data_IF_447807204121
#
_entry.id   IF_447807204121
#
_cell.length_a   1.000
_cell.length_b   1.000
_cell.length_c   1.000
_cell.angle_alpha   90.00
_cell.angle_beta   90.00
_cell.angle_gamma   90.00
#
_symmetry.space_group_name_H-M   'P 1'
#
loop_
_entity.id
_entity.type
_entity.pdbx_description
1 polymer ?
#
# COMPACT_ATOMS: atom_id res chain seq x y z
N UNK A 1 -8.30 11.02 3.17
CA UNK A 1 -7.93 9.73 3.58
C UNK A 1 -8.93 8.84 3.32
N UNK A 2 -9.06 7.74 2.79
CA UNK A 2 -9.69 6.80 3.08
C UNK A 2 -8.50 5.42 2.71
N UNK A 3 -9.67 3.84 3.86
CA UNK A 3 -9.58 3.35 3.64
C UNK A 3 -10.36 2.25 1.79
N UNK A 4 -9.42 1.52 1.25
CA UNK A 4 -10.47 0.38 0.27
C UNK A 4 -11.23 -0.47 1.22
N UNK A 5 -12.23 -0.55 0.71
CA UNK A 5 -13.36 -1.39 1.32
C UNK A 5 -14.16 -2.09 -0.03
N UNK A 6 -14.60 -3.46 0.35
CA UNK A 6 -14.63 -4.25 1.64
C UNK A 6 -13.20 -4.43 2.49
N UNK A 7 -13.49 -4.74 3.43
CA UNK A 7 -12.10 -5.07 4.03
C UNK A 7 -11.13 -6.06 3.51
N UNK A 8 -11.62 -7.18 3.09
CA UNK A 8 -11.40 -8.05 1.77
C UNK A 8 -12.20 -8.69 1.36
N UNK A 9 -11.86 -8.86 -0.05
CA UNK A 9 -12.60 -9.68 -1.35
C UNK A 9 -12.73 -8.95 -2.58
N UNK A 10 -12.22 -8.00 -2.89
CA UNK A 10 -12.09 -7.25 -4.41
C UNK A 10 -10.51 -7.88 -4.90
N UNK A 11 -11.22 -8.35 -5.99
CA UNK A 11 -9.60 -8.35 -6.95
C UNK A 11 -9.14 -7.37 -7.54
N UNK A 12 -7.86 -7.52 -8.30
CA UNK A 12 -6.99 -6.34 -8.39
C UNK A 12 -7.44 -5.40 -8.96
N UNK A 13 -8.71 -5.73 -10.21
CA UNK A 13 -9.24 -4.60 -10.96
C UNK A 13 -9.93 -3.75 -10.13
N UNK A 14 -11.24 -4.83 -9.72
CA UNK A 14 -12.13 -3.34 -8.64
C UNK A 14 -11.49 -3.09 -7.87
N UNK A 15 -10.12 -3.32 -7.16
CA UNK A 15 -9.16 -2.34 -6.23
C UNK A 15 -8.97 -1.18 -6.42
N UNK A 16 -7.91 -1.62 -7.64
CA UNK A 16 -7.64 -0.15 -8.02
C UNK A 16 -8.49 1.04 -8.53
N UNK A 17 -9.95 0.25 -9.52
CA UNK A 17 -10.75 1.14 -9.92
C UNK A 17 -11.35 1.99 -8.50
N UNK A 18 -11.60 1.33 -7.53
CA UNK A 18 -12.27 1.96 -6.07
C UNK A 18 -11.24 3.01 -5.66
N UNK A 19 -10.00 2.64 -5.79
CA UNK A 19 -8.63 3.34 -5.46
C UNK A 19 -8.35 5.53 -6.48
N UNK A 20 -8.61 4.90 -8.36
CA UNK A 20 -9.14 5.93 -8.98
C UNK A 20 -10.05 6.71 -8.76
N UNK A 21 -11.11 6.31 -8.34
CA UNK A 21 -12.72 7.17 -8.02
C UNK A 21 -12.33 7.43 -6.80
N UNK A 22 -11.45 7.10 -5.82
CA UNK A 22 -11.31 8.09 -4.85
C UNK A 22 -10.62 9.02 -4.61
N UNK A 23 -9.29 9.08 -5.68
CA UNK A 23 -8.43 9.56 -6.15
C UNK A 23 -8.91 11.13 -6.78
N UNK A 24 -9.71 11.02 -7.42
CA UNK A 24 -10.58 11.83 -8.28
C UNK A 24 -10.57 13.46 -7.29
N UNK A 25 -11.35 12.63 -6.12
CA UNK A 25 -11.43 13.75 -4.86
C UNK A 25 -10.71 13.72 -3.63
N UNK A 26 -10.02 13.03 -3.56
CA UNK A 26 -8.59 12.89 -2.19
C UNK A 26 -7.17 12.43 -2.46
N UNK A 27 -6.71 13.06 -1.34
CA UNK A 27 -4.98 12.56 -1.70
C UNK A 27 -4.69 11.28 -1.54
N UNK A 28 -5.07 10.55 0.12
CA UNK A 28 -4.24 9.47 0.58
C UNK A 28 -5.64 8.43 0.55
N UNK A 29 -4.91 7.34 0.45
CA UNK A 29 -5.81 5.67 0.38
C UNK A 29 -4.33 4.94 1.11
N UNK A 30 -5.19 4.03 2.06
CA UNK A 30 -4.55 3.17 2.80
C UNK A 30 -5.24 2.10 2.22
N UNK A 31 -4.11 0.22 2.25
CA UNK A 31 -4.71 -0.45 2.43
C UNK A 31 -5.75 -1.01 3.22
N UNK A 32 -6.84 -1.57 3.78
CA UNK A 32 -7.45 -2.35 5.11
C UNK A 32 -6.20 -3.21 5.87
N UNK A 33 -6.01 -3.14 6.81
CA UNK A 33 -5.35 -4.16 7.83
C UNK A 33 -5.10 -5.57 7.10
N UNK A 34 -5.75 -6.58 6.79
CA UNK A 34 -5.51 -7.54 5.96
C UNK A 34 -5.13 -7.83 4.92
N UNK A 35 -5.39 -6.71 4.13
CA UNK A 35 -5.31 -6.91 2.96
C UNK A 35 -3.36 -6.74 2.38
N UNK A 36 -3.10 -7.71 1.41
CA UNK A 36 -1.78 -8.31 2.01
C UNK A 36 -1.78 -8.87 0.02
N UNK A 37 -1.93 -10.19 0.49
CA UNK A 37 -1.09 -11.20 -0.95
C UNK A 37 -2.37 -12.61 -1.25
N UNK A 38 -3.76 -11.61 -0.80
CA UNK A 38 -4.39 -13.26 -0.62
C UNK A 38 -4.83 -13.69 -2.12
N UNK A 39 -5.22 -15.01 -2.83
CA UNK A 39 -4.84 -15.85 -3.75
C UNK A 39 -5.69 -15.15 -4.71
N UNK A 40 -6.89 -14.21 -4.12
CA UNK A 40 -8.06 -13.72 -5.45
C UNK A 40 -7.65 -12.34 -5.58
N UNK A 41 -6.64 -11.52 -5.06
CA UNK A 41 -5.82 -10.33 -4.63
C UNK A 41 -4.37 -10.31 -4.77
N UNK A 42 -3.35 -10.78 -5.41
CA UNK A 42 -1.93 -11.49 -5.11
C UNK A 42 -1.51 -9.83 -5.40
N UNK A 43 -0.33 -9.77 -4.45
CA UNK A 43 0.19 -8.57 -4.56
C UNK A 43 0.93 -7.82 -5.47
N UNK A 44 1.76 -9.09 -6.67
CA UNK A 44 1.97 -8.78 -7.51
C UNK A 44 1.00 -8.32 -8.88
N UNK A 45 -0.14 -8.47 -8.65
CA UNK A 45 -1.23 -8.59 -9.67
C UNK A 45 -1.56 -6.87 -9.15
N UNK A 46 -2.37 -6.90 -8.44
CA UNK A 46 -2.87 -5.21 -7.73
C UNK A 46 -2.04 -4.42 -7.27
N UNK A 47 -1.02 -4.04 -7.39
CA UNK A 47 -0.21 -2.74 -6.96
C UNK A 47 0.44 -2.88 -8.23
N UNK A 48 0.22 -3.45 -9.26
CA UNK A 48 0.90 -2.34 -11.28
C UNK A 48 -0.60 -1.67 -11.52
N UNK A 49 -1.65 -2.26 -10.64
CA UNK A 49 -3.09 -1.85 -11.14
C UNK A 49 -3.13 -0.09 -10.03
N UNK A 50 -2.71 -0.79 -9.12
CA UNK A 50 -3.09 0.63 -8.37
C UNK A 50 -2.20 1.96 -9.03
N UNK A 51 -0.87 1.45 -9.06
CA UNK A 51 -0.30 2.52 -9.82
C UNK A 51 -0.68 3.09 -11.05
N UNK A 52 -1.07 2.38 -11.79
CA UNK A 52 -1.77 2.84 -12.82
C UNK A 52 -3.14 3.82 -12.45
N UNK A 53 -3.55 3.33 -12.06
CA UNK A 53 -4.52 4.77 -11.29
C UNK A 53 -4.44 5.41 -10.37
N UNK A 54 -3.32 5.85 -9.56
CA UNK A 54 -2.72 6.46 -9.11
C UNK A 54 -2.10 7.49 -10.20
N UNK A 55 -1.55 7.10 -11.42
CA UNK A 55 -0.71 7.96 -12.88
C UNK A 55 -2.21 8.08 -13.15
N UNK A 56 -3.30 7.60 -13.33
CA UNK A 56 -4.74 8.34 -13.94
C UNK A 56 -5.26 9.05 -13.17
N UNK A 57 -5.48 9.18 -11.99
CA UNK A 57 -6.11 10.09 -11.14
C UNK A 57 -5.60 11.65 -10.59
N UNK A 58 -3.70 11.12 -11.17
CA UNK A 58 -2.49 12.52 -11.26
C UNK A 58 -3.37 13.32 -12.14
N UNK A 59 -2.91 12.33 -13.64
CA UNK A 59 -2.96 13.32 -14.67
C UNK A 59 -4.35 13.97 -15.22
N UNK A 60 -5.50 13.14 -14.60
CA UNK A 60 -6.78 14.09 -14.70
C UNK A 60 -6.97 15.39 -13.58
N UNK A 61 -6.33 14.98 -12.59
CA UNK A 61 -6.59 15.90 -11.33
C UNK A 61 -5.08 17.01 -11.08
N UNK A 62 -4.56 16.53 -11.45
CA UNK A 62 -3.12 17.63 -11.62
C UNK A 62 -3.07 17.75 -9.88
N UNK A 63 -3.37 16.80 -9.21
CA UNK A 63 -2.81 16.51 -7.95
C UNK A 63 -2.12 15.33 -7.67
N UNK A 64 -1.08 15.47 -6.84
CA UNK A 64 -0.26 14.71 -5.91
C UNK A 64 -1.23 13.76 -5.80
N UNK A 65 -1.18 12.26 -5.43
CA UNK A 65 -1.53 11.14 -4.95
C UNK A 65 -1.19 10.43 -3.87
N UNK A 66 -1.27 9.94 -3.38
CA UNK A 66 -0.18 8.90 -2.07
C UNK A 66 -1.09 7.19 -1.21
N UNK A 67 -0.35 6.91 -1.30
CA UNK A 67 -0.92 5.18 -1.34
C UNK A 67 0.07 4.52 0.45
N UNK A 68 -0.99 4.21 0.93
CA UNK A 68 0.20 3.37 2.21
C UNK A 68 -0.58 1.89 2.08
N UNK A 69 0.79 1.36 1.65
CA UNK A 69 0.63 -0.47 0.99
C UNK A 69 1.59 -0.74 2.39
N UNK A 70 0.25 -1.99 2.46
CA UNK A 70 0.89 -3.08 3.57
C UNK A 70 1.53 -3.74 3.60
N UNK A 71 2.68 -3.99 4.01
CA UNK A 71 3.85 -4.76 3.96
C UNK A 71 3.91 -6.03 5.46
N UNK A 72 2.82 -5.86 5.96
CA UNK A 72 3.27 -6.93 7.47
C UNK A 72 3.72 -8.38 7.06
N UNK A 73 4.51 -8.77 7.67
CA UNK A 73 4.36 -10.29 7.55
C UNK A 73 5.59 -11.09 8.39
N UNK A 74 5.58 -11.95 9.17
CA UNK A 74 6.50 -12.80 10.00
C UNK A 74 7.36 -12.89 9.81
N UNK A 75 7.81 -12.91 8.54
CA UNK A 75 9.07 -13.14 7.90
C UNK A 75 9.47 -11.94 7.22
N UNK A 76 10.95 -10.73 7.78
CA UNK A 76 11.94 -10.07 7.41
C UNK A 76 11.83 -10.02 6.63
N UNK A 77 12.23 -11.08 5.35
CA UNK A 77 12.61 -10.92 3.99
C UNK A 77 11.49 -11.05 3.19
N UNK A 78 10.29 -11.23 3.95
CA UNK A 78 8.72 -11.05 3.36
C UNK A 78 8.31 -9.56 2.97
N UNK A 79 8.73 -9.14 4.74
CA UNK A 79 8.54 -7.15 4.55
C UNK A 79 9.21 -6.87 3.29
N UNK A 80 10.27 -7.32 3.21
CA UNK A 80 11.53 -6.55 2.52
C UNK A 80 11.48 -6.85 0.70
N UNK A 81 10.85 -7.91 0.63
CA UNK A 81 10.45 -8.29 -0.46
C UNK A 81 9.32 -7.33 -1.24
N UNK A 82 8.06 -7.29 -0.30
CA UNK A 82 7.18 -6.52 -0.21
C UNK A 82 7.48 -5.06 -0.76
N UNK A 83 7.70 -4.92 0.32
CA UNK A 83 8.41 -3.17 0.26
C UNK A 83 9.41 -3.23 -0.82
N UNK A 84 10.22 -3.83 -1.52
CA UNK A 84 11.41 -3.32 -2.55
C UNK A 84 9.92 -4.08 -3.86
N UNK A 85 8.99 -4.32 -4.01
CA UNK A 85 8.46 -4.59 -5.07
C UNK A 85 7.11 -3.54 -5.14
N UNK A 86 6.92 -3.19 -4.33
CA UNK A 86 6.32 -2.10 -4.21
C UNK A 86 6.95 -0.90 -4.61
N UNK A 87 7.66 -0.36 -4.18
CA UNK A 87 8.53 0.75 -4.24
C UNK A 87 9.53 0.86 -5.84
N UNK A 88 10.05 -0.78 -6.25
CA UNK A 88 10.26 -0.45 -8.14
C UNK A 88 9.23 -0.52 -8.30
N UNK A 89 8.23 -1.25 -8.42
CA UNK A 89 6.38 -0.71 -9.31
C UNK A 89 6.02 0.76 -9.44
N UNK A 90 6.28 1.32 -8.57
CA UNK A 90 5.97 3.14 -8.42
C UNK A 90 7.19 3.47 -9.03
N UNK A 91 7.95 3.30 -8.82
CA UNK A 91 9.36 3.70 -9.82
C UNK A 91 9.80 5.27 -9.36
N UNK A 92 9.69 6.22 -10.59
CA UNK A 92 9.91 7.60 -10.09
C UNK A 92 8.28 8.40 -8.83
N UNK A 93 7.92 7.60 -9.06
CA UNK A 93 6.43 8.30 -7.96
C UNK A 93 6.82 7.15 -6.96
N UNK A 94 7.71 6.66 -6.50
CA UNK A 94 8.13 6.10 -4.82
C UNK A 94 7.78 6.91 -4.13
N UNK A 95 8.61 8.09 -4.06
CA UNK A 95 7.76 8.69 -3.07
C UNK A 95 6.88 9.20 -2.19
N UNK A 96 5.52 8.65 -3.22
CA UNK A 96 4.32 8.71 -2.86
C UNK A 96 3.72 7.37 -2.11
N UNK A 97 4.68 6.68 -1.97
CA UNK A 97 3.90 5.84 -1.08
C UNK A 97 4.60 5.76 0.73
N UNK A 98 3.66 5.14 1.24
CA UNK A 98 3.71 5.03 2.77
C UNK A 98 3.78 3.65 3.04
N UNK A 99 4.79 3.01 3.70
CA UNK A 99 4.87 1.62 4.59
C UNK A 99 3.58 1.63 5.55
N UNK A 100 2.44 0.82 4.96
CA UNK A 100 1.53 0.08 6.46
C UNK A 100 2.42 -1.41 7.10
N UNK A 101 2.68 -0.83 8.52
CA UNK A 101 3.06 -2.01 9.27
C UNK A 101 1.96 -2.31 10.56
N UNK A 102 1.40 -3.54 10.82
CA UNK A 102 0.61 -3.75 11.78
C UNK A 102 1.07 -3.68 13.10
N UNK A 103 1.89 -3.13 13.72
CA UNK A 103 2.90 -3.48 14.34
C UNK A 103 2.53 -3.60 15.85
N UNK A 104 0.99 -3.59 16.69
CA UNK A 104 0.34 -4.09 17.44
C UNK A 104 0.86 -5.74 17.68
N UNK A 105 -0.31 -6.24 16.51
CA UNK A 105 -0.55 -8.09 16.35
C UNK A 105 1.46 -8.48 15.78
N UNK A 106 1.90 -7.73 15.02
CA UNK A 106 3.37 -7.50 14.46
C UNK A 106 3.89 -7.88 15.73
N UNK A 107 3.94 -7.25 16.39
CA UNK A 107 4.87 -6.66 17.00
C UNK A 107 6.23 -5.58 16.97
N UNK A 108 7.15 -5.21 17.78
CA UNK A 108 7.86 -4.01 17.64
C UNK A 108 9.29 -4.22 16.65
N UNK A 109 9.28 -5.68 16.63
CA UNK A 109 10.26 -6.07 15.50
C UNK A 109 10.03 -6.02 14.15
N UNK A 110 8.52 -6.06 13.50
CA UNK A 110 8.14 -6.05 12.21
C UNK A 110 8.36 -4.40 12.02
N UNK A 111 7.83 -3.43 12.88
CA UNK A 111 8.01 -1.64 12.98
C UNK A 111 9.57 -1.48 12.51
N UNK A 112 10.24 -2.49 13.62
CA UNK A 112 11.76 -2.15 13.48
C UNK A 112 12.76 -2.17 12.27
N UNK A 113 12.34 -3.32 11.29
CA UNK A 113 12.17 -3.84 9.80
C UNK A 113 12.02 -2.38 9.46
N UNK A 114 10.50 -2.27 8.94
CA UNK A 114 10.42 -0.41 8.15
C UNK A 114 11.24 -0.24 8.23
N UNK A 115 10.97 0.33 9.90
CA UNK A 115 11.99 1.37 10.12
C UNK A 115 13.56 1.87 9.58
N UNK A 116 14.37 0.92 9.82
CA UNK A 116 15.62 1.32 9.71
C UNK A 116 16.12 0.30 7.98
N UNK A 117 15.14 -0.38 7.23
CA UNK A 117 14.90 -0.79 6.03
C UNK A 117 14.77 -0.01 4.89
N UNK A 118 13.74 0.81 5.11
CA UNK A 118 12.90 1.53 4.50
C UNK A 118 12.95 2.91 4.94
N UNK A 119 14.15 3.68 5.76
CA UNK A 119 14.42 5.11 6.35
C UNK A 119 13.64 6.62 5.66
N UNK A 120 13.71 6.51 3.93
CA UNK A 120 13.47 7.55 3.22
C UNK A 120 12.10 7.12 3.37
N UNK A 121 11.21 6.25 3.59
CA UNK A 121 9.73 6.33 3.40
C UNK A 121 8.63 6.41 4.56
N UNK A 122 7.45 7.00 4.51
CA UNK A 122 6.75 7.01 5.83
C UNK A 122 6.37 5.72 6.27
N UNK A 123 6.71 5.67 7.52
CA UNK A 123 5.92 4.59 8.15
C UNK A 123 4.99 4.52 8.77
N UNK A 124 3.74 4.24 8.15
CA UNK A 124 2.60 3.92 8.90
C UNK A 124 2.29 2.59 9.76
N UNK A 125 2.47 3.30 10.93
CA UNK A 125 2.17 1.90 12.35
C UNK A 125 0.34 2.02 12.64
N UNK A 126 -0.35 0.60 12.03
CA UNK A 126 -1.27 0.15 11.79
C UNK A 126 -1.49 -0.54 13.27
N UNK A 127 -2.58 -0.10 14.41
CA UNK A 127 -2.60 -0.94 15.79
C UNK A 127 -3.57 -1.55 15.68
N UNK A 128 -4.11 -2.78 14.84
CA UNK A 128 -4.91 -4.07 15.03
C UNK A 128 -4.40 -4.43 16.58
N UNK A 129 -5.47 -5.27 17.07
CA UNK A 129 -5.86 -5.61 18.21
C UNK A 129 -5.95 -5.33 19.34
#
# INVERSE_FOLDING_TARGET
GTIIKPKLGLRPEPFAEAAYQFWLGGDFIKNDEPQGNQVFCQLSKYIPLVYDAMKRAQDETGQAKIFSANITADDHNEMIARGEFILETFGPDADKVALLVDGYVGGPGMVTTARRYFADQYLHYHRAG
#
